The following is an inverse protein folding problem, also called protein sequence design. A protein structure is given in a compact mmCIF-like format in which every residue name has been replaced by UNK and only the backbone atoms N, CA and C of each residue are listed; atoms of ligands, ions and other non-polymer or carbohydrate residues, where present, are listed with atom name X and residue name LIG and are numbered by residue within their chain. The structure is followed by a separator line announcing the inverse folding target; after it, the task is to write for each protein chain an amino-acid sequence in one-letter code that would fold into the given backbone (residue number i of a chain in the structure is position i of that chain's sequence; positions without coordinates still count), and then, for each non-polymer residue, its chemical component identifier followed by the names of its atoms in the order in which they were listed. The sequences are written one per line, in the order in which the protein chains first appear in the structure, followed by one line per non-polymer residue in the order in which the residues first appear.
data_IF_265954792138
#
_entry.id   IF_265954792138
#
_cell.length_a   1.000
_cell.length_b   1.000
_cell.length_c   1.000
_cell.angle_alpha   90.00
_cell.angle_beta   90.00
_cell.angle_gamma   90.00
#
_symmetry.space_group_name_H-M   'P 1'
#
loop_
_entity.id
_entity.type
_entity.pdbx_description
1 polymer ?
#
# COMPACT_ATOMS: atom_id res chain seq x y z
N UNK A 1 38.60 -0.18 8.03
CA UNK A 1 39.51 1.09 8.03
C UNK A 1 39.32 2.19 7.18
N UNK A 2 38.54 2.64 6.57
CA UNK A 2 37.75 3.85 6.70
C UNK A 2 36.76 4.35 5.89
N UNK A 3 35.37 4.76 6.34
CA UNK A 3 34.36 5.36 5.83
C UNK A 3 33.20 5.47 5.05
N UNK A 4 32.58 5.38 4.70
CA UNK A 4 31.30 5.66 3.41
C UNK A 4 31.40 7.31 3.49
N UNK A 5 30.75 8.07 2.39
CA UNK A 5 29.64 8.83 2.05
C UNK A 5 29.92 9.67 0.80
N UNK A 6 29.10 9.24 -0.04
CA UNK A 6 28.16 10.53 -0.91
C UNK A 6 27.21 9.79 -1.70
N UNK A 7 25.65 9.45 -1.30
CA UNK A 7 24.58 9.40 -2.35
C UNK A 7 24.29 10.64 -2.88
N UNK A 8 24.66 11.21 -3.95
CA UNK A 8 24.08 12.61 -4.30
C UNK A 8 22.69 12.13 -4.70
N UNK A 9 22.08 13.12 -3.43
CA UNK A 9 20.46 13.39 -3.78
C UNK A 9 20.41 14.20 -4.94
N UNK A 10 19.71 13.94 -6.20
CA UNK A 10 19.87 14.80 -7.04
C UNK A 10 18.18 14.52 -7.74
N UNK A 11 17.08 15.18 -6.42
CA UNK A 11 15.79 14.64 -6.95
C UNK A 11 15.62 15.71 -7.74
N UNK A 12 15.44 15.92 -9.07
CA UNK A 12 14.68 16.91 -10.23
C UNK A 12 13.26 16.24 -9.98
N UNK A 13 12.73 17.54 -9.38
CA UNK A 13 11.06 17.53 -9.26
C UNK A 13 10.89 17.42 -11.12
N UNK A 14 10.39 16.47 -11.83
CA UNK A 14 9.87 16.49 -13.02
C UNK A 14 8.28 16.26 -12.68
N UNK A 15 7.86 17.55 -13.07
CA UNK A 15 6.29 17.62 -13.41
C UNK A 15 5.80 15.94 -13.93
N UNK A 16 5.13 15.59 -13.48
CA UNK A 16 4.76 14.30 -13.54
C UNK A 16 3.20 15.06 -14.66
N UNK A 17 3.20 14.74 -15.91
CA UNK A 17 1.92 14.75 -16.64
C UNK A 17 1.44 13.30 -16.85
N UNK A 18 1.86 12.24 -15.84
CA UNK A 18 1.42 10.87 -16.19
C UNK A 18 0.02 10.37 -16.61
N UNK A 19 -0.41 10.37 -17.90
CA UNK A 19 -1.47 9.53 -18.00
C UNK A 19 -0.86 8.29 -17.42
N UNK A 20 -0.89 7.85 -15.98
CA UNK A 20 -0.30 6.78 -15.66
C UNK A 20 -2.03 5.88 -15.39
N UNK A 21 -2.18 5.13 -16.53
CA UNK A 21 -3.28 4.38 -16.27
C UNK A 21 -3.20 3.92 -14.89
N UNK A 22 -4.09 4.46 -13.83
CA UNK A 22 -4.19 4.11 -12.50
C UNK A 22 -4.16 3.12 -12.24
N UNK A 23 -3.15 2.36 -11.38
CA UNK A 23 -3.36 0.97 -10.98
C UNK A 23 -4.82 0.79 -10.35
N UNK A 24 -5.53 -0.69 -10.94
CA UNK A 24 -6.69 -0.87 -10.50
C UNK A 24 -6.88 -1.43 -9.22
N UNK A 25 -5.56 -1.12 -8.50
CA UNK A 25 -5.53 -0.78 -7.14
C UNK A 25 -4.54 0.06 -6.61
N UNK A 26 -4.61 0.88 -5.89
CA UNK A 26 -3.47 1.19 -4.90
C UNK A 26 -3.34 1.15 -2.92
N UNK A 27 -2.23 0.42 -2.97
CA UNK A 27 -2.60 0.73 -1.48
C UNK A 27 -0.67 1.07 -0.70
N UNK A 28 -1.59 1.81 0.34
CA UNK A 28 -0.44 2.58 1.25
C UNK A 28 -0.34 2.83 2.76
N UNK A 29 0.03 2.90 3.45
CA UNK A 29 0.10 3.12 4.83
C UNK A 29 0.46 4.63 5.49
N UNK A 30 -0.20 5.17 6.17
CA UNK A 30 -0.33 6.88 6.68
C UNK A 30 -0.76 6.46 8.32
N UNK A 31 0.70 6.09 9.20
CA UNK A 31 0.26 5.69 10.41
C UNK A 31 -0.05 4.64 10.79
N UNK A 32 -1.25 4.69 11.59
CA UNK A 32 -1.73 3.09 11.84
C UNK A 32 -3.18 2.80 11.06
N UNK A 33 -2.99 3.57 9.79
CA UNK A 33 -3.99 3.10 8.88
C UNK A 33 -3.48 2.79 7.35
N UNK A 34 -4.22 1.79 7.04
CA UNK A 34 -4.51 1.47 5.61
C UNK A 34 -5.35 1.84 4.60
N UNK A 35 -4.65 2.84 3.51
CA UNK A 35 -5.43 3.34 2.87
C UNK A 35 -5.14 2.92 1.55
N UNK A 36 -6.29 2.40 0.96
CA UNK A 36 -6.88 1.39 -0.14
C UNK A 36 -7.52 2.34 -1.34
N UNK A 37 -7.23 2.14 -2.28
CA UNK A 37 -8.11 3.19 -3.52
C UNK A 37 -8.38 1.93 -3.98
N UNK A 38 -9.02 1.38 -4.69
CA UNK A 38 -9.61 0.56 -6.04
C UNK A 38 -10.31 1.68 -7.34
N UNK A 39 -10.49 0.92 -8.65
CA UNK A 39 -10.82 0.96 -9.20
C UNK A 39 -12.34 1.16 -9.80
N UNK A 40 -12.71 -0.14 -9.07
CA UNK A 40 -14.02 -0.94 -9.11
C UNK A 40 -13.90 -1.71 -7.69
N UNK A 41 -14.93 -2.44 -7.19
CA UNK A 41 -15.61 -2.55 -6.15
C UNK A 41 -15.33 -4.39 -5.90
N UNK A 42 -14.03 -4.37 -5.14
CA UNK A 42 -13.24 -5.54 -5.54
C UNK A 42 -13.13 -6.34 -3.18
N UNK A 43 -13.01 -7.27 -3.47
CA UNK A 43 -12.90 -8.06 -2.00
C UNK A 43 -11.61 -8.39 -1.60
N UNK A 44 -11.27 -7.22 0.14
CA UNK A 44 -10.25 -7.18 0.55
C UNK A 44 -9.63 -8.31 0.81
N UNK A 45 -8.64 -9.00 0.74
CA UNK A 45 -8.43 -9.79 2.41
C UNK A 45 -6.83 -9.56 3.03
N UNK A 46 -6.85 -9.12 4.26
CA UNK A 46 -6.18 -8.76 5.10
C UNK A 46 -5.35 -9.88 5.85
N UNK A 47 -4.07 -10.34 5.51
CA UNK A 47 -3.15 -11.38 6.23
C UNK A 47 -2.52 -10.55 6.58
N UNK A 48 -1.75 -11.38 8.44
CA UNK A 48 -0.62 -11.40 8.72
C UNK A 48 0.75 -11.78 8.10
N UNK A 49 1.68 -11.79 8.72
CA UNK A 49 2.99 -12.43 7.99
C UNK A 49 3.19 -14.07 8.62
N UNK A 50 1.97 -14.21 9.36
CA UNK A 50 1.95 -15.82 9.39
C UNK A 50 0.81 -16.51 8.51
N UNK A 51 0.44 -15.20 7.78
CA UNK A 51 -0.52 -16.13 6.54
C UNK A 51 -1.94 -16.18 7.35
N UNK A 52 -2.39 -15.71 8.83
CA UNK A 52 -3.25 -15.47 8.91
C UNK A 52 -4.75 -14.06 8.38
N UNK A 53 -5.85 -14.50 8.04
CA UNK A 53 -6.77 -13.75 7.54
C UNK A 53 -6.78 -12.81 8.89
N UNK A 54 -6.75 -11.45 9.23
CA UNK A 54 -6.65 -10.55 9.61
C UNK A 54 -8.35 -9.78 9.48
N UNK A 55 -8.24 -9.73 8.07
CA UNK A 55 -9.90 -8.91 8.04
C UNK A 55 -10.11 -9.64 6.68
N UNK A 56 -11.41 -9.53 6.30
CA UNK A 56 -11.91 -9.05 4.89
C UNK A 56 -13.63 -8.25 4.58
N UNK A 57 -13.29 -8.20 3.55
CA UNK A 57 -14.54 -7.15 3.34
C UNK A 57 -14.72 -6.49 1.78
N UNK A 58 -15.64 -6.57 1.59
CA UNK A 58 -15.99 -6.03 0.13
C UNK A 58 -16.00 -4.22 -0.09
N UNK A 59 -14.75 -3.92 -0.74
CA UNK A 59 -14.52 -2.57 -0.68
C UNK A 59 -15.09 -1.88 -2.09
N UNK A 60 -15.96 -0.89 -2.02
CA UNK A 60 -16.46 0.08 -3.47
C UNK A 60 -15.33 0.48 -3.64
N UNK A 61 -15.63 1.03 -5.28
CA UNK A 61 -14.89 1.58 -6.17
C UNK A 61 -14.32 2.82 -5.01
N UNK A 62 -13.12 3.56 -5.52
CA UNK A 62 -13.23 4.39 -4.80
C UNK A 62 -11.71 4.43 -3.50
N UNK A 63 -12.10 5.82 -2.92
CA UNK A 63 -10.92 5.24 -1.60
C UNK A 63 -12.06 4.64 -0.65
N UNK A 64 -11.35 3.30 0.12
CA UNK A 64 -11.54 3.15 1.46
C UNK A 64 -10.36 2.81 2.28
N UNK A 65 -10.46 3.07 3.83
CA UNK A 65 -9.55 3.29 5.03
C UNK A 65 -9.80 1.94 6.00
N UNK A 66 -8.96 1.71 6.86
CA UNK A 66 -9.16 0.28 7.39
C UNK A 66 -8.03 0.71 8.40
N UNK A 67 -8.42 1.21 9.54
CA UNK A 67 -7.82 0.85 10.64
C UNK A 67 -6.87 -0.64 11.14
N UNK A 68 -5.43 -0.35 11.51
CA UNK A 68 -5.06 -2.21 11.83
C UNK A 68 -3.85 -1.29 13.15
N UNK A 69 -3.75 -2.56 13.98
CA UNK A 69 -2.60 -2.09 14.83
C UNK A 69 -1.21 -1.89 14.43
N UNK A 70 -0.18 -1.90 15.01
CA UNK A 70 1.15 -1.82 14.26
C UNK A 70 1.62 -3.43 14.07
N UNK A 71 2.10 -3.49 12.52
CA UNK A 71 2.89 -4.63 12.26
C UNK A 71 2.84 -4.50 10.76
N UNK A 72 3.49 -5.97 10.28
CA UNK A 72 3.34 -6.67 9.15
C UNK A 72 2.17 -7.22 8.85
N UNK A 73 1.62 -6.39 7.26
CA UNK A 73 0.53 -7.71 7.00
C UNK A 73 0.86 -7.57 5.37
N UNK A 74 -0.25 -8.49 4.31
CA UNK A 74 -0.51 -8.59 3.53
C UNK A 74 -1.78 -8.33 2.64
N UNK A 75 -1.73 -7.14 2.52
CA UNK A 75 -3.49 -6.75 1.37
C UNK A 75 -3.35 -7.18 -0.03
N UNK A 76 -4.64 -8.02 0.04
CA UNK A 76 -4.92 -8.89 -1.25
C UNK A 76 -6.03 -7.95 -1.59
N UNK A 77 -6.00 -7.59 -2.78
CA UNK A 77 -7.26 -7.20 -3.66
C UNK A 77 -7.82 -7.25 -5.44
N UNK A 78 -8.31 -8.23 -5.38
CA UNK A 78 -8.49 -9.01 -7.17
C UNK A 78 -6.92 -9.91 -7.10
N UNK A 79 -6.45 -9.32 -8.55
CA UNK A 79 -4.93 -9.92 -8.42
C UNK A 79 -3.88 -9.40 -7.78
N UNK A 80 -3.82 -8.43 -7.26
CA UNK A 80 -2.95 -7.48 -6.32
C UNK A 80 -2.68 -7.86 -5.20
N UNK A 81 -1.34 -8.10 -4.69
CA UNK A 81 -1.37 -8.31 -3.03
C UNK A 81 0.11 -7.56 -3.29
N UNK A 82 -0.20 -6.90 -1.58
CA UNK A 82 1.31 -5.69 -1.24
C UNK A 82 1.25 -5.82 0.20
N UNK A 83 2.65 -6.10 0.66
CA UNK A 83 3.05 -6.22 1.47
C UNK A 83 3.20 -4.56 2.24
N UNK A 84 2.52 -4.08 3.43
CA UNK A 84 2.60 -2.86 3.75
C UNK A 84 2.64 -3.18 5.10
N UNK A 85 3.49 -2.28 5.91
CA UNK A 85 4.16 -2.07 7.29
C UNK A 85 2.73 -1.07 8.12
N UNK A 86 2.73 -1.29 9.41
CA UNK A 86 2.07 -0.39 9.74
C UNK A 86 2.63 0.07 10.94
N UNK A 87 3.11 1.21 11.14
CA UNK A 87 3.63 2.26 12.17
C UNK A 87 2.82 2.26 13.33
#
# INVERSE_FOLDING_TARGET
MVYFSSLEFKQIAEGTVANAALPEARIYTAGSVLHLTLARAETVHIYNVSGALVRNFRAPAGQTTVALPTGIYIVRTGERSEKVFIH
#
